data_IF_108109939479
#
_entry.id   IF_108109939479
#
_cell.length_a   1.000
_cell.length_b   1.000
_cell.length_c   1.000
_cell.angle_alpha   90.00
_cell.angle_beta   90.00
_cell.angle_gamma   90.00
#
_symmetry.space_group_name_H-M   'P 1'
#
loop_
_entity.id
_entity.type
_entity.pdbx_description
1 polymer ?
#
# COMPACT_ATOMS: atom_id res chain seq x y z
N UNK A 1 23.34 1.91 -11.61
CA UNK A 1 22.30 1.69 -10.44
C UNK A 1 23.37 1.76 -9.39
N UNK A 2 24.06 0.86 -9.20
CA UNK A 2 24.73 0.60 -7.91
C UNK A 2 25.83 2.34 -8.03
N UNK A 3 26.19 3.31 -8.71
CA UNK A 3 26.44 3.86 -8.57
C UNK A 3 25.83 5.40 -7.71
N UNK A 4 24.45 5.33 -8.22
CA UNK A 4 23.77 6.45 -8.13
C UNK A 4 23.14 6.32 -6.33
N UNK A 5 22.85 4.86 -6.23
CA UNK A 5 22.93 4.73 -5.23
C UNK A 5 23.94 4.67 -3.94
N UNK A 6 25.21 5.17 -4.19
CA UNK A 6 26.37 5.24 -3.44
C UNK A 6 26.18 6.43 -3.37
N UNK A 7 26.48 7.32 -4.58
CA UNK A 7 25.58 9.08 -3.82
C UNK A 7 24.85 9.27 -3.89
N UNK A 8 24.05 8.59 -3.39
CA UNK A 8 23.07 9.34 -2.44
C UNK A 8 23.10 8.88 -1.15
N UNK A 9 23.38 7.94 -0.54
CA UNK A 9 24.38 7.42 0.28
C UNK A 9 24.96 8.58 1.45
N UNK A 10 26.03 8.72 0.82
CA UNK A 10 27.26 9.99 0.55
C UNK A 10 27.14 10.90 0.77
N UNK A 11 25.77 11.41 -0.32
CA UNK A 11 25.27 13.05 0.21
C UNK A 11 24.80 12.79 1.84
N UNK A 12 23.45 12.05 1.68
CA UNK A 12 23.08 11.86 3.17
C UNK A 12 23.74 11.84 4.39
N UNK A 13 24.68 10.93 4.18
CA UNK A 13 25.92 10.53 5.29
C UNK A 13 26.05 11.90 5.56
N UNK A 14 26.94 12.58 4.50
CA UNK A 14 27.82 13.73 4.75
C UNK A 14 26.89 15.05 5.04
N UNK A 15 25.64 14.94 4.77
CA UNK A 15 24.75 16.17 5.45
C UNK A 15 24.48 15.85 7.02
N UNK A 16 24.34 14.69 7.63
CA UNK A 16 24.21 14.21 8.94
C UNK A 16 25.25 14.54 9.43
N UNK A 17 26.26 14.13 9.23
CA UNK A 17 27.75 14.84 10.00
C UNK A 17 27.96 15.90 9.75
N UNK A 18 28.10 17.03 9.02
CA UNK A 18 27.92 18.24 8.90
C UNK A 18 27.05 19.19 10.18
N UNK A 19 25.77 18.67 10.25
CA UNK A 19 25.22 18.95 11.31
C UNK A 19 25.08 19.09 12.17
N UNK A 20 25.90 17.72 12.77
CA UNK A 20 25.73 17.25 13.62
C UNK A 20 27.49 18.09 14.36
N UNK A 21 28.45 18.32 13.57
CA UNK A 21 29.67 19.01 13.74
C UNK A 21 28.82 20.22 13.92
N UNK A 22 28.16 21.63 12.88
CA UNK A 22 28.02 22.35 13.27
C UNK A 22 27.27 22.69 14.63
N UNK A 23 25.76 21.34 15.18
CA UNK A 23 25.54 21.67 16.75
C UNK A 23 26.27 21.84 17.44
N UNK A 24 27.52 21.02 17.74
CA UNK A 24 27.55 20.58 18.48
C UNK A 24 29.01 21.27 19.16
N UNK A 25 29.35 22.32 18.64
CA UNK A 25 30.64 23.31 18.72
C UNK A 25 32.00 22.68 19.85
N UNK A 26 31.92 21.22 20.00
CA UNK A 26 32.68 20.37 20.88
C UNK A 26 34.60 20.65 20.33
N UNK A 27 35.62 21.45 20.81
CA UNK A 27 36.53 20.99 20.47
C UNK A 27 36.84 19.57 20.99
N UNK A 28 38.11 18.91 20.24
CA UNK A 28 38.29 17.57 19.90
C UNK A 28 39.54 17.82 20.53
N UNK A 29 39.40 16.95 21.24
CA UNK A 29 41.10 15.60 21.99
C UNK A 29 41.00 14.59 22.49
N UNK A 30 39.57 13.89 22.89
CA UNK A 30 39.16 12.60 23.22
C UNK A 30 38.13 11.87 22.83
N UNK A 31 38.62 11.61 21.62
CA UNK A 31 37.40 10.97 20.43
C UNK A 31 37.60 9.74 19.87
N UNK A 32 39.02 9.69 19.37
CA UNK A 32 39.50 8.75 18.28
C UNK A 32 39.50 7.32 18.41
N UNK A 33 39.24 6.95 20.34
CA UNK A 33 39.10 5.20 20.39
C UNK A 33 37.61 5.30 19.81
N UNK A 34 36.45 5.98 20.25
CA UNK A 34 35.04 5.55 19.41
C UNK A 34 34.69 5.30 18.65
N UNK A 35 35.31 6.47 17.22
CA UNK A 35 35.33 6.37 15.91
C UNK A 35 35.72 5.52 14.89
N UNK A 36 36.88 4.67 15.84
CA UNK A 36 37.27 3.44 15.04
C UNK A 36 36.60 2.13 15.37
N UNK A 37 35.68 2.42 16.11
CA UNK A 37 34.40 1.13 16.34
C UNK A 37 33.12 1.09 15.25
N UNK A 38 33.22 2.26 15.13
CA UNK A 38 31.87 2.70 14.00
C UNK A 38 32.52 2.25 13.00
N UNK A 39 33.45 2.58 12.57
CA UNK A 39 34.21 2.58 11.27
C UNK A 39 34.26 0.43 10.91
N UNK A 40 34.31 0.35 11.32
CA UNK A 40 34.71 -1.25 11.97
C UNK A 40 33.32 -2.11 11.60
N UNK A 41 32.08 -1.61 12.53
CA UNK A 41 30.66 -1.99 12.12
C UNK A 41 29.92 -1.26 10.88
N UNK A 42 30.55 -0.33 10.18
CA UNK A 42 29.98 0.15 9.14
C UNK A 42 30.50 -0.78 8.21
N UNK A 43 31.55 -1.05 8.34
CA UNK A 43 32.66 -2.31 7.17
C UNK A 43 31.91 -3.84 7.20
N UNK A 44 31.25 -4.40 8.28
CA UNK A 44 30.97 -5.23 8.58
C UNK A 44 29.76 -6.11 8.17
N UNK A 45 28.86 -4.31 8.14
CA UNK A 45 27.57 -4.08 7.23
C UNK A 45 27.96 -4.71 5.82
N UNK A 46 28.87 -3.52 5.15
CA UNK A 46 29.16 -3.51 3.78
C UNK A 46 29.30 -4.96 3.29
N UNK A 47 30.06 -5.71 3.94
CA UNK A 47 30.85 -7.19 3.90
C UNK A 47 29.34 -8.16 3.99
N UNK A 48 27.71 -7.50 4.74
CA UNK A 48 26.82 -8.35 4.26
C UNK A 48 26.01 -8.31 3.69
N UNK A 49 26.05 -7.02 2.96
CA UNK A 49 25.12 -6.14 2.37
C UNK A 49 25.70 -6.76 0.91
N UNK A 50 27.01 -7.04 0.68
CA UNK A 50 28.14 -7.03 -1.03
C UNK A 50 27.56 -8.64 -0.83
N UNK A 51 27.26 -9.51 0.19
CA UNK A 51 27.30 -11.10 -0.14
C UNK A 51 28.28 -11.73 -0.19
N UNK A 52 30.07 -10.78 0.84
CA UNK A 52 31.04 -11.30 0.37
C UNK A 52 31.26 -12.48 2.05
N UNK A 53 30.38 -13.31 1.88
CA UNK A 53 30.69 -14.93 2.85
C UNK A 53 32.07 -15.45 2.68
N UNK A 54 32.82 -15.32 3.37
CA UNK A 54 34.09 -16.10 3.63
C UNK A 54 33.59 -17.11 4.54
N UNK A 55 33.06 -18.28 3.42
CA UNK A 55 32.73 -19.34 4.78
C UNK A 55 34.66 -20.09 4.83
N UNK A 56 34.25 -19.84 6.30
CA UNK A 56 35.58 -20.70 7.10
C UNK A 56 34.83 -21.97 6.87
N UNK A 57 35.71 -22.87 6.24
CA UNK A 57 35.50 -24.70 6.57
C UNK A 57 35.87 -25.18 7.83
N UNK A 58 35.01 -25.19 8.76
CA UNK A 58 35.24 -26.11 9.84
C UNK A 58 35.07 -27.53 9.26
N UNK A 59 36.38 -28.41 9.92
CA UNK A 59 36.32 -29.93 9.48
C UNK A 59 35.52 -30.35 10.47
N UNK A 60 34.26 -31.25 10.21
CA UNK A 60 33.79 -32.48 11.16
C UNK A 60 34.58 -33.96 11.31
N UNK A 61 34.71 -33.54 12.63
CA UNK A 61 35.29 -35.11 13.08
C UNK A 61 34.33 -36.22 13.41
N UNK A 62 34.12 -37.11 13.11
CA UNK A 62 33.49 -38.21 13.42
C UNK A 62 33.99 -38.42 15.03
N UNK A 63 33.02 -38.67 15.63
CA UNK A 63 32.88 -39.84 16.91
C UNK A 63 31.54 -40.48 17.25
N UNK A 64 31.99 -41.34 17.52
CA UNK A 64 31.45 -42.71 17.44
C UNK A 64 30.73 -42.89 19.15
N UNK A 65 29.63 -43.45 19.73
CA UNK A 65 29.04 -44.10 20.98
C UNK A 65 27.48 -43.75 20.98
N UNK A 66 27.34 -45.10 20.73
CA UNK A 66 26.29 -45.75 22.20
C UNK A 66 25.20 -45.48 22.36
N UNK A 67 24.28 -46.86 22.67
CA UNK A 67 22.57 -46.55 23.56
C UNK A 67 22.99 -46.15 24.83
N UNK A 68 22.11 -45.35 25.17
CA UNK A 68 21.47 -45.42 26.96
C UNK A 68 19.82 -44.40 26.94
N UNK A 69 19.04 -44.72 27.60
CA UNK A 69 17.87 -45.00 27.46
C UNK A 69 16.83 -43.82 28.00
N UNK A 70 15.94 -43.95 27.40
CA UNK A 70 14.87 -42.94 28.02
C UNK A 70 14.62 -42.62 29.80
N UNK A 71 14.36 -41.01 29.36
CA UNK A 71 14.41 -40.25 30.87
C UNK A 71 14.39 -38.48 30.55
N UNK A 72 13.26 -38.39 30.88
CA UNK A 72 12.78 -36.95 31.31
C UNK A 72 12.95 -35.57 30.28
N UNK A 73 11.64 -35.33 29.62
CA UNK A 73 11.17 -33.79 28.80
C UNK A 73 11.74 -33.26 29.68
N UNK A 74 12.77 -32.22 28.90
CA UNK A 74 13.29 -30.84 29.70
C UNK A 74 12.42 -29.83 29.67
N UNK A 75 11.59 -28.85 30.01
CA UNK A 75 11.03 -27.84 29.95
C UNK A 75 11.30 -26.82 28.59
N UNK A 76 10.71 -25.87 28.48
CA UNK A 76 11.28 -24.95 26.59
C UNK A 76 11.68 -23.89 27.57
N UNK A 77 13.36 -23.48 27.58
CA UNK A 77 13.85 -22.27 28.01
C UNK A 77 13.05 -21.17 27.34
N UNK A 78 12.57 -19.81 27.85
CA UNK A 78 12.55 -18.89 27.55
C UNK A 78 13.45 -18.41 26.92
N UNK A 79 13.86 -18.10 26.11
CA UNK A 79 14.68 -17.28 25.37
C UNK A 79 14.31 -15.66 25.24
N UNK A 80 15.38 -14.90 25.91
CA UNK A 80 15.00 -13.49 26.00
C UNK A 80 15.18 -12.89 24.66
N UNK A 81 14.44 -12.21 24.75
CA UNK A 81 14.34 -11.44 22.94
C UNK A 81 15.62 -10.43 23.06
N UNK A 82 16.30 -10.28 22.07
CA UNK A 82 17.33 -9.47 22.29
C UNK A 82 16.83 -7.88 22.05
N UNK A 83 17.87 -7.25 23.00
CA UNK A 83 18.09 -6.39 23.25
C UNK A 83 17.52 -5.11 22.47
N UNK A 84 18.09 -5.45 21.37
CA UNK A 84 17.80 -4.17 19.72
C UNK A 84 16.40 -3.86 19.37
N UNK A 85 15.62 -4.76 19.56
CA UNK A 85 14.02 -4.78 18.76
C UNK A 85 13.44 -3.37 19.99
N UNK A 86 13.54 -3.14 21.36
CA UNK A 86 13.40 -2.31 22.53
C UNK A 86 13.84 -0.82 22.10
N UNK A 87 14.63 -0.57 21.66
CA UNK A 87 15.45 0.54 20.87
C UNK A 87 14.51 1.19 19.74
N UNK A 88 13.88 0.31 18.94
CA UNK A 88 13.41 0.90 17.69
C UNK A 88 11.87 1.17 17.80
N UNK A 89 11.01 0.25 18.77
CA UNK A 89 9.98 1.09 19.12
C UNK A 89 10.04 2.54 19.71
N UNK A 90 10.75 2.92 20.52
CA UNK A 90 11.03 4.08 21.24
C UNK A 90 11.05 5.39 20.16
N UNK A 91 11.76 5.26 19.23
CA UNK A 91 11.80 6.19 18.73
C UNK A 91 10.48 6.62 17.13
N UNK A 92 9.80 5.36 16.97
CA UNK A 92 8.75 5.73 16.59
C UNK A 92 7.72 6.26 17.45
N UNK A 93 7.40 6.74 18.45
CA UNK A 93 6.16 7.20 19.57
C UNK A 93 7.13 8.55 19.30
N UNK A 94 8.57 8.99 19.38
CA UNK A 94 8.79 10.38 19.65
C UNK A 94 8.44 11.18 17.85
N UNK A 95 8.45 10.66 16.63
CA UNK A 95 8.22 11.24 15.99
C UNK A 95 6.59 11.20 15.38
N UNK A 96 6.01 10.59 16.01
CA UNK A 96 4.53 10.41 15.71
C UNK A 96 3.88 11.45 17.08
N UNK A 97 4.34 11.40 18.16
CA UNK A 97 4.24 12.91 19.01
C UNK A 97 4.60 14.41 18.55
N UNK A 98 5.35 14.47 17.84
CA UNK A 98 6.06 15.62 17.13
C UNK A 98 5.51 16.02 16.18
N UNK A 99 5.11 15.24 15.10
CA UNK A 99 3.76 15.95 14.19
C UNK A 99 2.42 16.08 14.12
N UNK A 100 1.77 15.42 15.76
CA UNK A 100 0.07 16.25 16.35
C UNK A 100 0.40 17.29 16.72
N UNK A 101 1.92 18.00 17.17
CA UNK A 101 1.93 19.29 17.38
C UNK A 101 1.95 19.84 16.75
N UNK A 102 2.06 20.17 15.50
CA UNK A 102 2.11 20.65 14.45
C UNK A 102 1.12 21.22 14.12
N UNK A 103 0.10 20.48 14.02
CA UNK A 103 -1.78 20.66 13.45
C UNK A 103 -2.85 21.65 14.16
N UNK A 104 -2.40 21.79 15.27
CA UNK A 104 -3.10 22.66 15.90
C UNK A 104 -3.16 24.36 15.43
N UNK A 105 -3.82 24.48 14.56
CA UNK A 105 -4.64 26.07 14.89
C UNK A 105 -5.11 26.33 13.33
N UNK A 106 -6.48 26.79 12.98
CA UNK A 106 -6.98 27.14 12.34
C UNK A 106 -8.44 26.38 11.74
N UNK A 107 -9.56 26.71 12.79
CA UNK A 107 -11.07 26.59 12.56
C UNK A 107 -11.37 28.19 12.75
N UNK A 108 -11.67 29.47 11.34
CA UNK A 108 -12.44 30.24 11.54
C UNK A 108 -13.96 29.40 11.39
N UNK A 109 -14.44 29.70 12.26
CA UNK A 109 -16.17 29.79 11.83
C UNK A 109 -16.48 30.51 10.77
N UNK A 110 -16.78 30.64 9.45
CA UNK A 110 -17.49 31.27 8.96
C UNK A 110 -19.31 31.54 9.26
N UNK A 111 -19.98 32.14 8.76
CA UNK A 111 -21.49 32.24 9.09
C UNK A 111 -22.07 32.22 8.24
N UNK A 112 -23.30 31.11 8.11
CA UNK A 112 -24.05 31.43 6.76
C UNK A 112 -25.07 32.04 6.26
N UNK A 113 -24.60 32.71 5.33
CA UNK A 113 -25.23 34.20 4.94
C UNK A 113 -26.35 33.25 3.73
N UNK A 114 -27.23 33.36 4.23
CA UNK A 114 -29.02 33.10 3.13
C UNK A 114 -28.84 33.57 1.74
N UNK A 115 -28.45 32.73 1.10
CA UNK A 115 -28.72 33.33 -0.48
C UNK A 115 -30.05 32.30 -1.05
N UNK A 116 -31.31 32.98 -1.33
CA UNK A 116 -32.25 32.67 -2.72
C UNK A 116 -31.77 31.79 -3.15
N UNK A 117 -32.17 31.11 -3.30
CA UNK A 117 -32.16 29.76 -4.51
C UNK A 117 -33.23 29.68 -5.64
N UNK A 118 -32.84 30.09 -6.55
CA UNK A 118 -33.60 30.14 -7.96
C UNK A 118 -33.28 28.49 -8.17
N UNK A 119 -34.87 27.97 -8.80
CA UNK A 119 -34.40 26.14 -9.27
C UNK A 119 -33.45 26.32 -10.41
N UNK A 120 -32.35 26.36 -10.06
CA UNK A 120 -31.36 25.86 -10.89
C UNK A 120 -31.51 24.38 -11.17
N UNK A 121 -32.35 24.28 -12.62
CA UNK A 121 -32.79 23.03 -13.69
C UNK A 121 -31.46 23.11 -13.89
N UNK A 122 -30.30 21.93 -12.92
CA UNK A 122 -28.51 21.41 -13.05
C UNK A 122 -29.66 20.33 -13.59
N UNK A 123 -29.53 20.40 -14.95
CA UNK A 123 -29.56 18.23 -15.56
C UNK A 123 -27.95 18.11 -15.33
N UNK A 124 -28.02 16.55 -14.36
CA UNK A 124 -26.96 16.09 -14.63
C UNK A 124 -25.87 16.21 -15.77
N UNK A 125 -24.86 17.13 -15.62
CA UNK A 125 -24.02 17.26 -17.09
C UNK A 125 -24.02 15.47 -17.25
N UNK A 126 -23.91 14.98 -18.49
CA UNK A 126 -24.23 13.70 -18.72
C UNK A 126 -23.08 12.73 -18.02
N UNK A 127 -23.70 11.95 -17.39
CA UNK A 127 -23.16 10.84 -16.57
C UNK A 127 -21.63 10.42 -16.91
N UNK A 128 -20.63 11.14 -17.13
CA UNK A 128 -19.20 10.79 -17.69
C UNK A 128 -18.45 10.36 -16.66
N UNK A 129 -17.55 9.35 -16.15
CA UNK A 129 -16.07 9.56 -15.23
C UNK A 129 -14.86 9.56 -16.36
N UNK A 130 -13.75 9.76 -16.21
CA UNK A 130 -12.70 9.95 -16.89
C UNK A 130 -10.75 9.91 -16.21
N UNK A 131 -10.90 9.27 -16.06
CA UNK A 131 -9.08 9.43 -15.98
C UNK A 131 -7.88 8.52 -17.01
N UNK A 132 -6.80 9.30 -16.65
CA UNK A 132 -5.98 9.01 -17.48
C UNK A 132 -4.32 8.18 -17.11
N UNK A 133 -3.48 8.02 -17.84
CA UNK A 133 -2.04 7.70 -17.47
C UNK A 133 -1.06 8.36 -18.68
N UNK A 134 0.34 8.25 -18.41
CA UNK A 134 0.99 8.65 -19.68
C UNK A 134 0.91 8.56 -20.64
N UNK A 135 0.06 6.83 -20.96
CA UNK A 135 -0.06 5.78 -21.95
C UNK A 135 -1.38 5.90 -22.45
N UNK A 136 -2.38 5.91 -21.41
CA UNK A 136 -3.59 5.99 -21.52
C UNK A 136 -4.79 6.87 -21.05
N UNK A 137 -5.90 6.75 -21.89
CA UNK A 137 -6.83 7.34 -21.61
C UNK A 137 -8.35 6.55 -21.40
N UNK A 138 -8.82 6.38 -20.24
CA UNK A 138 -10.20 5.61 -20.07
C UNK A 138 -11.34 6.62 -19.60
N UNK A 139 -12.60 6.82 -20.32
CA UNK A 139 -13.84 7.58 -19.92
C UNK A 139 -15.00 6.41 -19.94
N UNK A 140 -15.59 6.41 -18.87
CA UNK A 140 -16.53 5.68 -18.67
C UNK A 140 -17.73 6.28 -19.02
N UNK A 141 -18.65 5.96 -19.58
CA UNK A 141 -19.99 6.19 -20.18
C UNK A 141 -20.91 5.38 -19.36
N UNK A 142 -21.70 6.61 -18.11
CA UNK A 142 -22.43 5.81 -17.33
C UNK A 142 -24.11 5.25 -17.85
N UNK A 143 -24.06 4.02 -17.74
CA UNK A 143 -25.67 3.53 -18.81
C UNK A 143 -26.72 4.06 -18.17
N UNK A 144 -27.51 5.12 -18.76
CA UNK A 144 -28.91 5.51 -18.58
C UNK A 144 -29.92 4.57 -18.12
N UNK A 145 -29.88 3.55 -18.21
CA UNK A 145 -31.22 2.48 -18.05
C UNK A 145 -30.56 1.61 -16.68
N UNK A 146 -29.05 1.36 -16.32
CA UNK A 146 -28.98 0.47 -15.56
C UNK A 146 -27.79 1.08 -14.70
N UNK A 147 -27.46 0.72 -13.22
CA UNK A 147 -26.76 0.35 -12.96
C UNK A 147 -25.33 0.40 -13.07
N UNK A 148 -24.07 1.18 -13.27
CA UNK A 148 -22.77 1.05 -13.92
C UNK A 148 -22.43 2.06 -15.35
N UNK A 149 -21.12 1.42 -16.08
CA UNK A 149 -20.93 2.15 -17.29
C UNK A 149 -19.84 1.53 -17.82
N UNK A 150 -20.05 1.71 -19.28
CA UNK A 150 -19.37 0.76 -20.27
C UNK A 150 -17.98 1.90 -20.12
N UNK A 151 -16.65 1.45 -20.23
CA UNK A 151 -15.41 1.87 -19.96
C UNK A 151 -14.78 2.09 -22.00
N UNK A 152 -14.55 3.56 -22.37
CA UNK A 152 -14.03 3.35 -23.83
C UNK A 152 -12.60 3.57 -23.20
N UNK A 153 -11.59 3.04 -23.70
CA UNK A 153 -10.24 2.70 -23.63
C UNK A 153 -9.23 3.36 -24.81
N UNK A 154 -8.58 4.72 -24.97
CA UNK A 154 -7.32 4.11 -25.76
C UNK A 154 -5.94 4.94 -25.16
N UNK A 155 -5.55 4.85 -26.28
CA UNK A 155 -3.78 5.53 -26.29
C UNK A 155 -4.21 6.87 -26.10
N UNK A 156 -3.65 7.15 -25.25
CA UNK A 156 -2.63 8.63 -25.17
C UNK A 156 -2.14 9.08 -26.05
N UNK A 157 -2.14 10.07 -27.20
CA UNK A 157 -1.47 11.10 -28.00
C UNK A 157 -0.58 11.79 -26.80
N UNK A 158 0.98 11.56 -26.91
CA UNK A 158 1.80 11.87 -26.17
C UNK A 158 2.20 13.36 -26.79
N UNK A 159 1.64 14.30 -27.54
CA UNK A 159 1.80 15.39 -28.44
C UNK A 159 0.51 15.76 -28.00
N UNK A 160 -0.56 15.05 -27.15
CA UNK A 160 -2.06 15.71 -27.10
C UNK A 160 -1.83 16.86 -25.78
N UNK A 161 -2.12 18.47 -26.03
CA UNK A 161 -1.72 19.46 -25.15
C UNK A 161 -3.32 19.45 -24.19
N UNK A 162 -3.99 18.29 -24.31
CA UNK A 162 -5.41 18.49 -23.43
C UNK A 162 -4.96 18.10 -22.34
N UNK A 163 -5.03 19.27 -21.18
CA UNK A 163 -4.23 18.81 -20.03
C UNK A 163 -5.47 17.78 -19.23
N UNK A 164 -6.77 17.91 -19.44
CA UNK A 164 -7.93 16.88 -18.75
C UNK A 164 -8.57 16.21 -19.82
N UNK A 165 -9.59 15.45 -19.40
CA UNK A 165 -10.60 14.75 -19.89
C UNK A 165 -11.82 15.95 -20.33
N UNK A 166 -11.54 16.17 -21.50
CA UNK A 166 -12.81 17.10 -21.80
C UNK A 166 -13.92 16.28 -22.41
N UNK A 167 -14.81 15.86 -21.63
CA UNK A 167 -16.26 14.21 -21.95
C UNK A 167 -16.77 15.26 -22.84
N UNK A 168 -17.26 16.51 -23.28
CA UNK A 168 -18.30 16.96 -23.80
C UNK A 168 -18.05 16.71 -25.24
N UNK A 169 -16.81 16.95 -25.62
CA UNK A 169 -16.66 16.99 -26.91
C UNK A 169 -15.95 15.45 -27.36
N UNK A 170 -15.27 14.66 -26.79
CA UNK A 170 -14.35 13.64 -27.17
C UNK A 170 -14.82 12.38 -27.69
N UNK A 171 -16.02 12.40 -26.29
CA UNK A 171 -16.56 10.90 -26.59
C UNK A 171 -17.13 10.82 -27.74
N UNK A 172 -17.97 11.51 -27.85
CA UNK A 172 -18.46 11.78 -29.44
C UNK A 172 -17.85 11.83 -30.51
N UNK A 173 -16.90 11.95 -30.97
CA UNK A 173 -16.29 12.04 -32.00
C UNK A 173 -14.84 11.20 -31.87
N UNK A 174 -14.42 10.50 -30.55
CA UNK A 174 -12.75 9.87 -30.69
C UNK A 174 -13.63 8.09 -30.78
N UNK A 175 -13.31 7.57 -31.92
CA UNK A 175 -13.62 5.99 -32.02
C UNK A 175 -12.27 5.51 -30.61
N UNK A 176 -12.89 5.24 -29.48
CA UNK A 176 -11.81 4.21 -28.76
C UNK A 176 -10.66 2.82 -29.42
N UNK A 177 -9.96 2.63 -28.90
CA UNK A 177 -8.85 1.20 -29.15
C UNK A 177 -9.96 0.13 -29.01
N UNK A 178 -10.72 0.37 -27.79
CA UNK A 178 -11.63 -0.64 -27.03
C UNK A 178 -12.23 -0.50 -26.47
N UNK A 179 -13.27 -1.31 -25.65
CA UNK A 179 -14.31 -1.56 -24.27
C UNK A 179 -14.24 -2.52 -23.97
N UNK A 180 -14.37 -1.97 -22.36
CA UNK A 180 -14.54 -2.78 -21.11
C UNK A 180 -16.01 -2.78 -20.52
N UNK A 181 -16.09 -4.13 -20.23
CA UNK A 181 -17.84 -4.09 -20.16
C UNK A 181 -18.92 -4.27 -21.28
N UNK A 182 -19.84 -4.42 -20.72
CA UNK A 182 -21.33 -4.08 -21.28
C UNK A 182 -22.31 -3.32 -20.85
N UNK A 183 -23.26 -2.68 -21.64
CA UNK A 183 -24.12 -2.14 -20.71
C UNK A 183 -25.19 -2.64 -19.44
N UNK A 184 -25.17 -3.95 -19.40
CA UNK A 184 -25.46 -4.72 -18.58
C UNK A 184 -24.53 -5.03 -17.21
N UNK A 185 -22.81 -4.90 -17.39
CA UNK A 185 -22.14 -4.53 -16.27
C UNK A 185 -22.26 -3.72 -15.41
N UNK A 186 -21.73 -3.88 -13.88
CA UNK A 186 -21.84 -2.79 -12.78
C UNK A 186 -21.06 -2.32 -12.71
N UNK A 187 -19.91 -1.96 -13.49
CA UNK A 187 -18.79 -1.52 -13.45
C UNK A 187 -18.92 0.10 -13.22
N UNK A 188 -17.66 0.23 -12.28
CA UNK A 188 -17.18 1.48 -12.05
C UNK A 188 -15.80 2.29 -12.16
N UNK A 189 -15.74 2.92 -12.52
CA UNK A 189 -14.44 3.41 -12.70
C UNK A 189 -13.57 4.03 -11.50
N UNK A 190 -12.48 3.52 -11.13
CA UNK A 190 -12.01 3.49 -10.14
C UNK A 190 -10.75 4.59 -9.91
N UNK A 191 -10.18 4.22 -10.87
CA UNK A 191 -8.42 5.04 -11.82
C UNK A 191 -7.67 4.07 -12.30
N UNK A 192 -6.70 4.74 -12.98
CA UNK A 192 -5.80 4.57 -13.77
C UNK A 192 -4.00 4.39 -13.95
N UNK A 193 -3.38 3.68 -13.60
CA UNK A 193 -2.34 3.82 -13.01
C UNK A 193 -1.18 3.17 -13.87
N UNK A 194 -0.30 3.71 -14.46
CA UNK A 194 0.53 3.18 -15.99
C UNK A 194 -0.26 2.28 -16.95
N UNK A 195 -0.19 1.41 -17.08
CA UNK A 195 -0.82 0.21 -18.29
C UNK A 195 -1.67 -0.73 -17.15
N UNK A 196 -2.39 -0.22 -16.23
CA UNK A 196 -3.39 -0.85 -15.39
C UNK A 196 -4.81 0.34 -14.92
N UNK A 197 -5.86 -0.72 -15.41
CA UNK A 197 -7.41 0.41 -14.94
C UNK A 197 -7.52 -0.55 -14.06
N UNK A 198 -8.28 0.26 -12.94
CA UNK A 198 -8.57 -0.33 -11.75
C UNK A 198 -10.11 -0.25 -12.16
N UNK A 199 -11.35 -0.62 -11.50
CA UNK A 199 -12.37 -1.23 -11.56
C UNK A 199 -13.07 -1.71 -10.74
N UNK A 200 -14.19 -0.73 -9.89
CA UNK A 200 -15.12 -1.71 -9.03
C UNK A 200 -16.44 -2.42 -9.95
N UNK A 201 -16.51 -3.54 -9.70
CA UNK A 201 -18.47 -4.14 -9.82
C UNK A 201 -18.75 -4.85 -8.82
N UNK A 202 -19.64 -3.77 -8.61
CA UNK A 202 -20.77 -3.74 -7.66
C UNK A 202 -22.34 -3.19 -8.10
N UNK A 203 -23.45 -3.73 -7.11
CA UNK A 203 -24.68 -3.07 -7.52
C UNK A 203 -25.31 -3.21 -6.09
N UNK A 204 -24.46 -3.23 -4.83
CA UNK A 204 -24.49 -3.65 -3.42
C UNK A 204 -23.32 -3.29 -2.42
N UNK A 205 -23.29 -3.76 -1.46
CA UNK A 205 -22.33 -3.70 -0.36
C UNK A 205 -21.15 -4.32 -0.68
N UNK A 206 -20.83 -5.52 -1.38
CA UNK A 206 -20.36 -6.33 -1.76
C UNK A 206 -19.96 -5.96 -3.31
N UNK A 207 -18.29 -5.50 -3.03
CA UNK A 207 -17.67 -4.85 -4.21
C UNK A 207 -16.81 -6.03 -4.67
N UNK A 208 -16.69 -6.41 -5.83
CA UNK A 208 -15.56 -7.02 -6.71
C UNK A 208 -14.40 -5.77 -7.03
N UNK A 209 -13.18 -6.05 -6.53
CA UNK A 209 -12.24 -5.29 -7.56
C UNK A 209 -11.44 -6.38 -8.53
N UNK A 210 -11.38 -5.39 -10.01
CA UNK A 210 -11.11 -5.75 -10.95
C UNK A 210 -9.91 -4.58 -11.19
N UNK A 211 -8.91 -5.25 -12.11
CA UNK A 211 -7.78 -4.59 -12.15
C UNK A 211 -7.17 -5.08 -14.11
N UNK A 212 -7.33 -4.47 -14.95
CA UNK A 212 -7.30 -4.58 -16.14
C UNK A 212 -5.99 -4.15 -16.52
N UNK A 213 -4.99 -5.26 -17.29
CA UNK A 213 -4.05 -4.79 -18.06
C UNK A 213 -4.17 -4.03 -19.18
N UNK A 214 -4.33 -3.37 -19.44
CA UNK A 214 -4.67 -2.25 -20.86
C UNK A 214 -3.78 -2.65 -22.15
N UNK A 215 -2.94 -3.19 -21.64
CA UNK A 215 -1.43 -3.25 -22.84
C UNK A 215 -1.88 -4.83 -24.00
N UNK A 216 -2.34 -6.06 -23.07
CA UNK A 216 -3.06 -7.26 -23.67
C UNK A 216 -4.44 -7.33 -23.25
N UNK A 217 -4.89 -6.58 -22.82
CA UNK A 217 -6.75 -6.03 -21.91
C UNK A 217 -7.12 -7.51 -21.31
N UNK A 218 -5.58 -8.29 -20.57
CA UNK A 218 -6.04 -8.99 -19.86
C UNK A 218 -6.52 -8.36 -18.21
N UNK A 219 -7.55 -9.21 -17.96
CA UNK A 219 -8.26 -9.30 -16.24
C UNK A 219 -6.85 -10.13 -15.74
N UNK A 220 -6.17 -9.19 -14.88
CA UNK A 220 -4.99 -9.62 -13.82
C UNK A 220 -5.02 -9.07 -12.62
N UNK A 221 -6.22 -9.14 -12.28
CA UNK A 221 -6.76 -9.45 -10.41
C UNK A 221 -8.54 -9.25 -10.57
N UNK A 222 -9.64 -9.96 -10.49
CA UNK A 222 -11.00 -10.62 -10.40
C UNK A 222 -11.38 -11.19 -8.31
N UNK A 223 -10.88 -10.05 -7.68
CA UNK A 223 -11.16 -10.52 -6.41
C UNK A 223 -12.58 -9.60 -5.49
N UNK A 224 -13.39 -10.54 -4.22
CA UNK A 224 -14.46 -9.95 -3.78
C UNK A 224 -13.22 -8.89 -3.20
N UNK A 225 -13.24 -7.74 -2.77
CA UNK A 225 -12.78 -6.88 -2.15
C UNK A 225 -13.53 -5.60 -1.48
N UNK A 226 -13.05 -5.19 -0.02
CA UNK A 226 -13.27 -4.02 0.77
C UNK A 226 -12.34 -2.91 1.19
N UNK A 227 -13.07 -1.44 0.78
CA UNK A 227 -12.50 -0.63 1.06
C UNK A 227 -10.61 -0.61 0.30
N UNK A 228 -10.76 -0.81 -1.25
CA UNK A 228 -9.74 -0.84 -2.05
C UNK A 228 -9.16 0.79 -1.61
N UNK A 229 -7.94 1.17 -1.48
CA UNK A 229 -7.30 1.81 -1.45
C UNK A 229 -6.05 2.32 -2.59
N UNK A 230 -5.56 2.83 -3.18
CA UNK A 230 -4.51 3.04 -4.41
C UNK A 230 -3.60 3.97 -4.19
N UNK A 231 -2.27 3.79 -4.55
CA UNK A 231 -1.41 4.46 -4.93
C UNK A 231 -0.34 4.52 -6.04
N UNK A 232 0.63 5.12 -6.12
CA UNK A 232 1.30 4.47 -8.07
C UNK A 232 2.09 3.49 -8.02
N UNK A 233 1.64 2.82 -6.75
CA UNK A 233 3.08 1.50 -6.84
C UNK A 233 2.01 0.34 -6.63
N UNK A 234 0.91 0.17 -6.12
CA UNK A 234 -0.40 -0.61 -6.34
C UNK A 234 -1.67 -0.26 -4.99
N UNK A 235 -2.46 -1.33 -4.93
CA UNK A 235 -3.99 -1.48 -4.36
C UNK A 235 -3.82 -2.09 -3.13
N UNK A 236 -3.90 -1.55 -2.04
CA UNK A 236 -4.06 -1.89 -0.74
C UNK A 236 -5.83 -2.49 -1.10
N UNK A 237 -6.38 -3.90 -0.15
CA UNK A 237 -7.39 -4.39 0.02
C UNK A 237 -7.86 -4.76 0.80
N UNK A 238 -8.95 -5.23 1.63
CA UNK A 238 -9.23 -6.44 2.53
C UNK A 238 -10.47 -6.97 1.62
N UNK A 239 -9.91 -8.52 1.90
CA UNK A 239 -10.95 -9.98 2.29
C UNK A 239 -11.01 -10.45 2.72
N UNK A 240 -12.13 -10.91 2.94
CA UNK A 240 -12.86 -11.98 3.38
C UNK A 240 -12.63 -13.76 3.28
N UNK A 241 -11.91 -14.03 4.33
CA UNK A 241 -10.97 -15.40 4.42
C UNK A 241 -11.63 -16.51 5.07
N UNK A 242 -12.33 -16.37 6.08
CA UNK A 242 -12.47 -17.33 7.03
C UNK A 242 -13.59 -16.63 8.16
N UNK A 243 -14.80 -17.84 8.99
CA UNK A 243 -15.54 -17.40 9.25
C UNK A 243 -14.93 -16.69 10.94
N UNK A 244 -15.45 -15.65 11.59
CA UNK A 244 -15.16 -15.04 12.39
C UNK A 244 -15.89 -16.52 13.53
N UNK A 245 -15.20 -16.58 15.06
CA UNK A 245 -15.33 -17.04 15.91
C UNK A 245 -15.25 -16.73 17.33
N UNK A 246 -15.51 -17.11 18.48
CA UNK A 246 -15.74 -16.38 19.88
C UNK A 246 -13.37 -17.02 20.28
N UNK A 247 -13.55 -17.63 18.78
CA UNK A 247 -11.60 -17.97 19.61
C UNK A 247 -10.71 -16.87 18.74
N UNK A 248 -11.24 -16.48 17.71
CA UNK A 248 -10.48 -16.03 16.31
C UNK A 248 -10.67 -14.44 16.48
N UNK A 249 -11.65 -13.93 16.77
CA UNK A 249 -12.51 -13.05 17.28
C UNK A 249 -12.53 -12.21 17.99
N UNK A 250 -12.17 -11.16 18.71
CA UNK A 250 -12.58 -10.64 19.94
C UNK A 250 -13.95 -9.89 20.25
N UNK A 251 -14.61 -9.51 19.06
CA UNK A 251 -16.21 -8.30 18.54
C UNK A 251 -17.69 -9.82 18.43
N UNK A 252 -16.66 -10.97 18.34
CA UNK A 252 -17.60 -11.92 17.98
C UNK A 252 -18.86 -12.33 18.87
N UNK A 253 -18.75 -12.46 20.07
CA UNK A 253 -20.04 -12.05 21.04
C UNK A 253 -20.98 -11.18 20.50
N UNK A 254 -20.48 -10.07 20.36
CA UNK A 254 -20.92 -8.94 20.04
C UNK A 254 -22.11 -8.61 18.88
N UNK A 255 -21.66 -9.16 17.56
CA UNK A 255 -21.91 -9.68 16.63
C UNK A 255 -23.00 -10.13 16.66
N UNK A 256 -22.92 -11.56 16.99
CA UNK A 256 -24.26 -12.12 17.74
C UNK A 256 -25.16 -11.47 18.67
N UNK A 257 -24.70 -11.30 19.66
CA UNK A 257 -26.12 -10.40 20.36
C UNK A 257 -26.73 -9.07 19.60
N UNK A 258 -26.26 -9.04 18.48
CA UNK A 258 -26.81 -7.88 17.34
C UNK A 258 -27.61 -8.59 16.78
N UNK A 259 -27.43 -9.95 16.14
CA UNK A 259 -27.89 -10.97 15.29
C UNK A 259 -27.33 -10.84 14.02
N UNK A 260 -25.88 -11.00 14.03
CA UNK A 260 -25.22 -10.48 12.90
C UNK A 260 -24.06 -12.11 12.85
N UNK A 261 -23.86 -12.25 11.44
CA UNK A 261 -22.43 -13.11 12.03
C UNK A 261 -21.29 -12.43 12.07
N UNK A 262 -20.27 -12.49 11.57
CA UNK A 262 -18.68 -12.10 12.10
C UNK A 262 -17.96 -13.01 10.52
N UNK A 263 -16.74 -12.35 10.41
CA UNK A 263 -15.66 -12.90 9.28
C UNK A 263 -14.23 -12.29 9.74
N UNK A 264 -13.25 -13.26 9.54
CA UNK A 264 -12.11 -12.47 9.68
C UNK A 264 -11.11 -12.15 8.04
N UNK A 265 -11.60 -10.86 8.12
CA UNK A 265 -10.79 -10.09 6.83
C UNK A 265 -8.74 -10.09 6.83
N UNK A 266 -8.64 -10.37 5.24
CA UNK A 266 -7.26 -10.06 5.33
C UNK A 266 -6.75 -9.14 4.71
N UNK A 267 -5.74 -8.26 5.17
CA UNK A 267 -5.47 -6.80 4.43
C UNK A 267 -3.90 -7.66 3.13
N UNK A 268 -4.54 -7.34 1.45
CA UNK A 268 -3.70 -7.50 0.55
C UNK A 268 -3.11 -6.26 0.09
N UNK A 269 -2.10 -6.56 -0.69
CA UNK A 269 -1.31 -5.52 -1.55
C UNK A 269 -1.62 -6.02 -3.01
N UNK A 270 -2.44 -5.42 -4.08
CA UNK A 270 -1.55 -5.83 -5.14
C UNK A 270 -0.55 -4.88 -5.65
N UNK A 271 0.29 -5.59 -6.80
CA UNK A 271 1.59 -4.80 -6.91
C UNK A 271 1.75 -4.83 -8.65
N UNK A 272 1.39 -3.38 -9.24
CA UNK A 272 1.56 -3.03 -10.49
C UNK A 272 2.44 -3.75 -11.11
N UNK A 273 3.68 -3.22 -10.86
CA UNK A 273 4.98 -3.59 -11.62
C UNK A 273 5.23 -5.51 -11.91
N UNK A 274 4.67 -6.66 -10.75
CA UNK A 274 4.78 -7.31 -10.87
C UNK A 274 3.70 -8.63 -11.13
N UNK A 275 2.55 -7.67 -11.08
CA UNK A 275 1.10 -8.34 -11.42
C UNK A 275 0.51 -9.31 -10.35
N UNK A 276 1.14 -8.98 -9.07
CA UNK A 276 0.92 -10.12 -8.38
C UNK A 276 0.28 -9.65 -6.32
N UNK A 277 -0.46 -10.45 -6.06
CA UNK A 277 -1.14 -10.31 -4.63
C UNK A 277 -0.16 -10.44 -3.53
N UNK A 278 0.03 -9.79 -2.52
CA UNK A 278 0.86 -9.99 -1.46
C UNK A 278 -0.31 -10.23 -0.29
N UNK A 279 0.12 -11.11 0.67
CA UNK A 279 -0.69 -10.76 1.87
C UNK A 279 0.27 -9.81 2.86
N UNK A 280 -0.22 -8.89 3.57
CA UNK A 280 0.33 -8.25 4.28
C UNK A 280 0.40 -9.10 6.14
N UNK A 281 -0.53 -9.86 6.44
CA UNK A 281 -0.34 -10.64 7.25
C UNK A 281 -1.53 -9.90 8.48
N UNK A 282 -2.00 -8.28 7.80
CA UNK A 282 -2.98 -8.02 9.16
C UNK A 282 -4.11 -8.46 8.74
N UNK A 283 -4.55 -8.82 9.68
CA UNK A 283 -6.25 -9.71 9.94
C UNK A 283 -6.90 -8.32 10.46
N UNK A 284 -8.67 -8.50 10.45
CA UNK A 284 -9.65 -7.44 11.51
C UNK A 284 -10.75 -8.59 11.43
N UNK A 285 -11.84 -8.83 12.44
CA UNK A 285 -12.70 -9.24 12.78
C UNK A 285 -13.69 -8.30 11.83
N UNK A 286 -14.35 -8.53 11.41
CA UNK A 286 -15.96 -7.46 10.62
C UNK A 286 -17.13 -8.35 10.68
N UNK A 287 -18.44 -7.58 11.25
CA UNK A 287 -19.69 -8.04 11.00
C UNK A 287 -20.22 -8.41 9.99
N UNK A 288 -20.97 -9.67 9.68
CA UNK A 288 -21.71 -9.68 8.23
C UNK A 288 -23.44 -9.76 8.41
N UNK A 289 -24.10 -9.37 8.03
CA UNK A 289 -25.88 -9.87 7.99
C UNK A 289 -25.64 -11.00 6.98
#
# INVERSE_FOLDING_TARGET
MADLLKSLIDGVVGGVLSEIKRKTGVRTTRRKKRVNRSAATVKKIEELLLGKSTRKTARTSVAKKADQPQGHRPRPRQDKAPVVIRAFAFWQSIAIALCALMMGTAHAQQAPDAATAEPENSQPDAGYSCDMSDAWRVVGVENGEVPGMVLHVSRRDPASKLPHCDTSGDVATRTPDFTIGTPQDTLWLTGVTGDHLIVTRSTGPQTRLLVHRLTDKAVVLDVQAYEPDYDSWGITFWHQREPATADNCLDYDFFVADGLGGVIAHESRYDFATASVLESGLTRCEATQ
#
